data_IF_523608634188
#
_entry.id   IF_523608634188
#
_cell.length_a   1.000
_cell.length_b   1.000
_cell.length_c   1.000
_cell.angle_alpha   90.00
_cell.angle_beta   90.00
_cell.angle_gamma   90.00
#
_symmetry.space_group_name_H-M   'P 1'
#
loop_
_entity.id
_entity.type
_entity.pdbx_description
1 polymer ?
#
# COMPACT_ATOMS: atom_id res chain seq x y z
N UNK A 1 -34.07 -35.83 8.50
CA UNK A 1 -33.92 -34.72 8.77
C UNK A 1 -32.87 -33.69 8.87
N UNK A 2 -32.65 -32.94 7.37
CA UNK A 2 -31.06 -32.66 7.92
C UNK A 2 -30.58 -31.81 8.49
N UNK A 3 -29.73 -31.79 9.46
CA UNK A 3 -29.28 -31.22 10.52
C UNK A 3 -28.39 -29.70 10.06
N UNK A 4 -29.71 -29.06 10.04
CA UNK A 4 -29.33 -27.47 10.04
C UNK A 4 -27.88 -27.14 10.47
N UNK A 5 -27.00 -26.79 10.20
CA UNK A 5 -25.91 -26.14 10.51
C UNK A 5 -25.71 -24.91 11.57
N UNK A 6 -26.45 -25.38 12.54
CA UNK A 6 -26.40 -24.10 13.48
C UNK A 6 -25.37 -23.12 13.87
N UNK A 7 -23.80 -23.74 13.66
CA UNK A 7 -22.83 -23.05 13.79
C UNK A 7 -22.80 -22.35 12.55
N UNK A 8 -22.52 -22.33 11.35
CA UNK A 8 -22.59 -21.78 10.33
C UNK A 8 -23.32 -19.91 10.03
N UNK A 9 -24.80 -20.73 10.60
CA UNK A 9 -25.83 -19.47 10.72
C UNK A 9 -25.46 -18.79 11.98
N UNK A 10 -24.97 -18.67 13.33
CA UNK A 10 -24.44 -18.48 14.35
C UNK A 10 -23.82 -17.35 13.86
N UNK A 11 -22.25 -18.15 13.57
CA UNK A 11 -21.07 -17.07 12.66
C UNK A 11 -21.75 -16.27 11.94
N UNK A 12 -22.53 -16.42 10.72
CA UNK A 12 -23.21 -15.21 9.80
C UNK A 12 -23.76 -14.31 10.68
N UNK A 13 -24.81 -14.08 11.70
CA UNK A 13 -25.53 -13.71 12.51
C UNK A 13 -24.34 -12.94 13.03
N UNK A 14 -23.35 -13.17 13.81
CA UNK A 14 -22.30 -12.61 14.76
C UNK A 14 -21.15 -11.59 13.45
N UNK A 15 -21.62 -12.11 12.07
CA UNK A 15 -20.82 -10.99 11.54
C UNK A 15 -21.29 -9.56 10.70
N UNK A 16 -22.62 -10.00 10.48
CA UNK A 16 -23.55 -9.50 9.72
C UNK A 16 -23.28 -7.61 10.38
N UNK A 17 -23.36 -7.30 12.17
CA UNK A 17 -23.31 -5.87 12.48
C UNK A 17 -22.14 -5.49 11.73
N UNK A 18 -20.73 -6.25 11.53
CA UNK A 18 -19.16 -5.76 10.87
C UNK A 18 -19.85 -5.75 9.63
N UNK A 19 -19.91 -6.24 8.57
CA UNK A 19 -20.51 -6.43 7.39
C UNK A 19 -21.49 -4.76 6.84
N UNK A 20 -22.35 -4.70 7.96
CA UNK A 20 -23.41 -3.39 7.53
C UNK A 20 -22.02 -1.87 8.05
N UNK A 21 -21.47 -2.25 9.28
CA UNK A 21 -20.72 -1.23 9.34
C UNK A 21 -19.57 -0.31 8.73
N UNK A 22 -19.25 -1.87 7.83
CA UNK A 22 -17.97 -1.15 6.66
C UNK A 22 -18.41 -1.34 5.25
N UNK A 23 -19.70 -1.36 4.93
CA UNK A 23 -20.72 -1.04 4.06
C UNK A 23 -20.56 0.16 3.33
N UNK A 24 -20.16 0.22 2.02
CA UNK A 24 -19.98 1.67 1.64
C UNK A 24 -18.79 2.70 2.39
N UNK A 25 -18.10 1.81 2.72
CA UNK A 25 -16.90 2.90 3.64
C UNK A 25 -15.82 2.71 2.58
N UNK A 26 -14.90 3.75 2.67
CA UNK A 26 -13.76 3.52 2.18
C UNK A 26 -12.63 3.01 2.98
N UNK A 27 -11.66 2.37 2.68
CA UNK A 27 -10.56 1.25 2.81
C UNK A 27 -9.40 1.56 2.03
N UNK A 28 -8.13 2.05 2.39
CA UNK A 28 -7.04 2.06 1.93
C UNK A 28 -6.38 1.40 2.43
N UNK A 29 -5.40 0.49 1.53
CA UNK A 29 -4.96 -1.05 2.00
C UNK A 29 -3.41 -1.03 1.24
N UNK A 30 -2.60 -1.07 2.50
CA UNK A 30 -1.12 -0.68 1.78
C UNK A 30 -0.60 -2.36 1.88
N UNK A 31 -0.27 -2.42 0.59
CA UNK A 31 0.41 -4.08 0.54
C UNK A 31 1.69 -4.02 0.70
N UNK A 32 3.14 -3.95 1.42
CA UNK A 32 4.69 -3.96 1.12
C UNK A 32 5.42 -4.68 -0.13
N UNK A 33 6.18 -4.55 -0.31
CA UNK A 33 6.88 -5.50 -1.31
C UNK A 33 6.68 -7.34 -0.65
N UNK A 34 7.61 -6.49 0.69
CA UNK A 34 7.41 -8.11 1.09
C UNK A 34 6.15 -8.61 1.42
N UNK A 35 5.14 -8.28 1.46
CA UNK A 35 3.85 -8.76 1.80
C UNK A 35 3.16 -9.41 0.39
N UNK A 36 3.67 -9.19 -0.56
CA UNK A 36 3.75 -9.55 -2.21
C UNK A 36 4.45 -10.56 -2.24
N UNK A 37 5.60 -10.56 -1.82
CA UNK A 37 6.86 -11.81 -1.72
C UNK A 37 5.89 -12.91 -0.80
N UNK A 38 5.70 -12.73 0.25
CA UNK A 38 4.61 -14.39 1.29
C UNK A 38 4.40 -14.74 0.59
N UNK A 39 4.24 -16.38 1.27
CA UNK A 39 3.52 -17.35 1.01
C UNK A 39 2.43 -16.82 0.91
N UNK A 40 1.39 -16.12 1.77
CA UNK A 40 0.04 -15.68 2.53
C UNK A 40 -0.62 -14.89 1.50
N UNK A 41 -0.07 -14.44 0.63
CA UNK A 41 0.00 -13.34 -0.27
C UNK A 41 -1.18 -13.59 -1.13
N UNK A 42 -1.61 -14.85 -1.52
CA UNK A 42 -2.88 -15.18 -2.27
C UNK A 42 -4.41 -15.26 -1.45
N UNK A 43 -3.91 -15.62 0.04
CA UNK A 43 -4.73 -15.47 0.79
C UNK A 43 -5.39 -13.58 1.10
N UNK A 44 -4.21 -13.19 0.94
CA UNK A 44 -4.55 -11.69 1.24
C UNK A 44 -5.23 -11.17 0.32
N UNK A 45 -4.89 -11.65 -1.20
CA UNK A 45 -6.17 -10.85 -1.93
C UNK A 45 -6.84 -11.64 -2.16
N UNK A 46 -7.10 -12.65 -1.73
CA UNK A 46 -9.02 -13.37 -1.27
C UNK A 46 -9.41 -12.50 -0.41
N UNK A 47 -8.93 -12.34 0.59
CA UNK A 47 -9.50 -11.61 1.70
C UNK A 47 -9.73 -10.29 1.42
N UNK A 48 -9.61 -8.87 0.36
CA UNK A 48 -9.09 -8.35 -0.24
C UNK A 48 -10.57 -8.08 -1.03
N UNK A 49 -10.76 -9.31 -2.15
CA UNK A 49 -11.94 -9.06 -3.08
C UNK A 49 -12.88 -9.66 -2.38
N UNK A 50 -13.04 -10.09 -0.89
CA UNK A 50 -14.22 -10.56 -0.12
C UNK A 50 -14.57 -9.26 0.44
N UNK A 51 -14.07 -8.61 1.24
CA UNK A 51 -14.44 -7.42 1.15
C UNK A 51 -14.94 -6.08 0.34
N UNK A 52 -14.27 -6.25 -0.89
CA UNK A 52 -14.83 -5.79 -2.05
C UNK A 52 -16.08 -5.66 -2.20
N UNK A 53 -16.54 -7.65 -2.25
CA UNK A 53 -17.71 -7.98 -2.72
C UNK A 53 -18.62 -7.71 -1.32
N UNK A 54 -18.41 -7.35 -0.34
CA UNK A 54 -19.22 -7.05 0.81
C UNK A 54 -19.36 -5.40 0.50
N UNK A 55 -19.29 -4.94 -0.45
CA UNK A 55 -19.50 -3.56 -0.47
C UNK A 55 -18.73 -2.60 0.00
N UNK A 56 -17.19 -3.08 0.16
CA UNK A 56 -16.08 -2.11 0.93
C UNK A 56 -15.77 -1.26 -0.13
N UNK A 57 -15.50 0.23 -0.70
CA UNK A 57 -14.66 0.55 -1.34
C UNK A 57 -13.24 0.37 -1.18
N UNK A 58 -12.45 0.26 -1.95
CA UNK A 58 -11.37 -0.40 -1.52
C UNK A 58 -9.85 0.37 -2.79
N UNK A 59 -9.30 0.83 -2.22
CA UNK A 59 -7.91 1.81 -2.52
C UNK A 59 -7.02 0.75 -2.35
N UNK A 60 -6.25 -0.02 -3.24
CA UNK A 60 -5.09 -1.23 -3.23
C UNK A 60 -3.64 -0.32 -3.28
N UNK A 61 -2.73 -0.19 -2.26
CA UNK A 61 -2.01 0.84 -3.21
C UNK A 61 -0.39 -0.43 -2.85
N UNK A 62 0.37 -0.45 -3.73
CA UNK A 62 1.58 -1.65 -3.85
C UNK A 62 3.00 -0.87 -3.47
N UNK A 63 3.61 -1.36 -2.69
CA UNK A 63 4.87 -1.24 -2.52
C UNK A 63 6.18 -2.20 -3.70
N UNK A 64 7.04 -2.10 -3.96
CA UNK A 64 7.86 -2.72 -5.07
C UNK A 64 9.52 -2.96 -4.22
N UNK A 65 9.87 -2.92 -2.81
CA UNK A 65 11.16 -2.92 -2.32
C UNK A 65 11.86 -3.87 -2.87
N UNK A 66 11.43 -4.92 -2.59
CA UNK A 66 12.16 -6.33 -2.36
C UNK A 66 12.59 -6.34 -4.13
N UNK A 67 11.17 -6.59 -5.13
CA UNK A 67 11.14 -6.74 -6.05
C UNK A 67 12.30 -5.58 -7.01
N UNK A 68 12.35 -4.30 -6.49
CA UNK A 68 13.43 -3.62 -7.19
C UNK A 68 15.06 -4.32 -6.89
N UNK A 69 15.31 -4.14 -5.38
CA UNK A 69 16.47 -4.81 -5.18
C UNK A 69 16.80 -6.56 -5.75
N UNK A 70 16.06 -6.82 -5.68
CA UNK A 70 16.76 -8.36 -6.61
C UNK A 70 17.00 -8.25 -8.60
N UNK A 71 15.91 -7.11 -8.88
CA UNK A 71 16.29 -6.91 -10.36
C UNK A 71 17.45 -6.17 -10.62
N UNK A 72 18.19 -5.06 -9.71
CA UNK A 72 18.89 -4.48 -9.44
C UNK A 72 20.31 -5.17 -9.03
N UNK A 73 20.42 -6.00 -7.98
CA UNK A 73 21.25 -6.88 -8.15
C UNK A 73 21.56 -8.30 -9.14
N UNK A 74 20.07 -8.49 -9.94
CA UNK A 74 20.53 -9.22 -11.13
C UNK A 74 21.09 -8.56 -12.16
N UNK A 75 21.34 -7.26 -12.23
CA UNK A 75 22.25 -6.61 -12.97
C UNK A 75 23.37 -5.48 -12.57
N UNK A 76 23.76 -6.29 -11.36
CA UNK A 76 24.60 -5.87 -10.44
C UNK A 76 25.10 -4.12 -10.45
N UNK A 77 23.64 -3.88 -10.27
CA UNK A 77 23.44 -2.72 -10.09
C UNK A 77 22.65 -2.28 -8.64
N UNK A 78 23.55 -0.91 -8.02
CA UNK A 78 23.51 -0.46 -6.64
C UNK A 78 23.22 0.85 -6.75
N UNK A 79 21.66 1.20 -6.04
CA UNK A 79 21.13 2.42 -5.76
C UNK A 79 21.39 2.42 -4.03
N UNK A 80 22.25 3.94 -3.99
CA UNK A 80 22.07 4.81 -2.84
C UNK A 80 21.13 4.76 -2.17
N UNK A 81 20.68 5.17 -0.31
CA UNK A 81 19.41 5.70 0.44
C UNK A 81 20.56 6.36 1.28
N UNK A 82 19.24 7.35 1.02
CA UNK A 82 19.24 8.92 2.30
C UNK A 82 17.96 9.28 3.02
N UNK A 83 18.05 9.01 4.18
CA UNK A 83 17.35 9.44 5.12
C UNK A 83 16.21 8.10 4.84
N UNK A 84 16.83 6.90 4.63
CA UNK A 84 15.69 5.85 3.73
C UNK A 84 14.70 5.86 2.83
N UNK A 85 14.91 7.51 2.07
CA UNK A 85 14.72 7.32 0.59
C UNK A 85 15.78 6.79 -0.48
N UNK A 86 15.30 5.65 -1.03
CA UNK A 86 16.24 5.02 -2.33
C UNK A 86 16.25 6.57 -3.34
N UNK A 87 17.48 6.67 -3.74
CA UNK A 87 18.23 7.94 -4.97
C UNK A 87 17.84 7.30 -6.12
N UNK A 88 17.03 7.37 -7.04
CA UNK A 88 16.63 6.51 -8.28
C UNK A 88 17.42 7.21 -9.08
N UNK A 89 18.34 7.08 -9.81
CA UNK A 89 19.23 7.86 -11.15
C UNK A 89 18.30 7.22 -12.40
N UNK A 90 18.65 7.79 -13.44
CA UNK A 90 18.43 7.47 -14.46
C UNK A 90 18.38 6.25 -15.30
N UNK A 91 19.20 5.36 -14.63
CA UNK A 91 19.80 4.12 -14.97
C UNK A 91 19.25 3.43 -14.21
N UNK A 92 18.76 3.47 -13.25
CA UNK A 92 18.20 2.40 -12.30
C UNK A 92 16.49 2.76 -12.39
N UNK A 93 16.01 4.07 -12.95
CA UNK A 93 13.89 4.10 -13.08
C UNK A 93 13.77 3.51 -13.79
N UNK A 94 14.64 2.91 -14.74
CA UNK A 94 14.07 1.53 -15.92
C UNK A 94 13.68 0.66 -15.34
N UNK A 95 14.64 0.01 -14.38
CA UNK A 95 14.16 -1.65 -13.83
C UNK A 95 13.62 -1.47 -12.66
N UNK A 96 13.23 -0.02 -11.82
CA UNK A 96 12.29 0.33 -11.13
C UNK A 96 10.91 0.34 -11.28
N UNK A 97 10.70 0.93 -12.60
CA UNK A 97 9.32 0.71 -13.63
C UNK A 97 9.02 -0.82 -13.83
N UNK A 98 9.95 -1.56 -14.26
CA UNK A 98 9.92 -2.38 -14.71
C UNK A 98 9.45 -3.55 -13.39
N UNK A 99 9.85 -3.47 -12.62
CA UNK A 99 9.86 -4.12 -10.99
C UNK A 99 8.00 -3.91 -10.63
N UNK A 100 8.00 -2.42 -10.60
CA UNK A 100 6.53 -2.33 -10.42
C UNK A 100 5.59 -2.28 -11.27
N UNK A 101 5.72 -2.16 -12.63
CA UNK A 101 4.98 -2.94 -13.99
C UNK A 101 4.47 -4.22 -13.14
N UNK A 102 5.66 -5.13 -13.34
CA UNK A 102 5.15 -6.52 -13.19
C UNK A 102 4.53 -6.98 -11.75
N UNK A 103 4.40 -6.45 -10.79
CA UNK A 103 3.74 -6.24 -9.57
C UNK A 103 2.48 -6.16 -9.75
N UNK A 104 2.19 -4.82 -10.42
CA UNK A 104 0.39 -4.04 -10.71
C UNK A 104 -0.13 -4.77 -11.76
N UNK A 105 0.64 -5.98 -12.57
CA UNK A 105 0.24 -6.43 -13.69
C UNK A 105 -0.34 -8.23 -12.76
N UNK A 106 0.70 -8.87 -12.17
CA UNK A 106 0.20 -9.74 -10.93
C UNK A 106 -0.70 -9.89 -9.92
N UNK A 107 -0.60 -8.52 -9.10
CA UNK A 107 -1.83 -8.23 -8.22
C UNK A 107 -2.70 -7.59 -9.20
N UNK A 108 -3.27 -7.20 -10.32
CA UNK A 108 -4.55 -7.21 -10.91
C UNK A 108 -5.17 -8.99 -11.50
N UNK A 109 -4.00 -9.40 -11.86
CA UNK A 109 -4.39 -10.78 -12.76
C UNK A 109 -4.91 -11.67 -11.16
N UNK A 110 -3.92 -11.73 -10.06
CA UNK A 110 -4.98 -12.39 -8.75
C UNK A 110 -5.95 -11.94 -8.52
N UNK A 111 -6.27 -10.61 -8.13
CA UNK A 111 -7.89 -9.90 -7.98
C UNK A 111 -8.50 -10.68 -9.10
N UNK A 112 -8.45 -10.53 -10.41
CA UNK A 112 -9.25 -11.03 -11.30
C UNK A 112 -9.88 -12.76 -11.10
N UNK A 113 -8.83 -13.27 -10.53
CA UNK A 113 -9.00 -14.85 -10.18
C UNK A 113 -9.62 -15.06 -8.91
N UNK A 114 -9.50 -14.27 -7.95
CA UNK A 114 -9.77 -14.29 -6.47
C UNK A 114 -10.79 -15.04 -5.97
N UNK A 115 -12.00 -14.94 -6.95
CA UNK A 115 -13.60 -15.39 -6.59
C UNK A 115 -13.60 -16.46 -7.42
N UNK A 116 -12.82 -17.41 -8.11
CA UNK A 116 -13.20 -18.10 -8.97
C UNK A 116 -13.28 -19.52 -8.76
N UNK A 117 -13.01 -19.43 -7.50
CA UNK A 117 -13.08 -20.97 -6.48
C UNK A 117 -13.72 -20.91 -5.37
N UNK A 118 -14.93 -19.66 -4.93
CA UNK A 118 -15.11 -19.54 -4.11
C UNK A 118 -16.57 -19.81 -4.48
N UNK A 119 -17.74 -19.92 -3.56
CA UNK A 119 -19.21 -19.30 -3.76
C UNK A 119 -19.62 -18.22 -4.48
N UNK A 120 -18.69 -17.32 -5.05
CA UNK A 120 -18.97 -15.62 -5.06
C UNK A 120 -18.25 -16.18 -7.01
N UNK A 121 -18.18 -17.74 -7.22
CA UNK A 121 -17.79 -17.37 -9.01
C UNK A 121 -18.36 -17.18 -9.39
N UNK A 122 -18.09 -16.55 -10.73
CA UNK A 122 -18.65 -15.41 -11.72
C UNK A 122 -19.01 -13.82 -11.08
N UNK A 123 -18.35 -13.56 -9.83
CA UNK A 123 -18.31 -11.76 -10.00
C UNK A 123 -17.26 -11.69 -10.62
N UNK A 124 -17.51 -10.68 -11.21
CA UNK A 124 -15.95 -9.78 -11.57
C UNK A 124 -15.54 -9.09 -11.36
N UNK A 125 -14.46 -8.48 -10.70
CA UNK A 125 -13.46 -7.86 -10.23
C UNK A 125 -13.23 -7.05 -10.53
N UNK A 126 -13.67 -5.47 -11.02
CA UNK A 126 -12.71 -4.14 -11.94
C UNK A 126 -11.69 -3.98 -11.07
N UNK A 127 -10.43 -3.90 -11.62
CA UNK A 127 -9.18 -3.13 -11.00
C UNK A 127 -8.87 -2.15 -12.00
N UNK A 128 -8.44 -0.92 -11.53
CA UNK A 128 -8.48 0.00 -12.81
C UNK A 128 -7.06 0.78 -11.94
N UNK A 129 -5.87 1.02 -12.99
CA UNK A 129 -4.65 1.80 -12.25
C UNK A 129 -4.56 2.76 -13.35
N UNK A 130 -4.12 4.15 -13.46
CA UNK A 130 -4.11 5.27 -14.13
C UNK A 130 -3.31 5.92 -13.43
N UNK A 131 -3.30 7.62 -14.14
CA UNK A 131 -2.35 8.40 -13.85
C UNK A 131 -3.16 9.69 -12.66
N UNK A 132 -3.48 8.59 -11.42
CA UNK A 132 -4.35 9.39 -10.32
C UNK A 132 -3.59 9.80 -9.66
N UNK A 133 -1.87 10.35 -9.46
CA UNK A 133 -1.55 10.40 -8.67
C UNK A 133 -0.11 11.53 -9.72
N UNK A 134 -0.28 12.92 -9.45
CA UNK A 134 0.75 13.71 -10.03
C UNK A 134 2.38 13.90 -9.29
N UNK A 135 3.19 13.44 -9.77
CA UNK A 135 4.41 13.96 -8.72
C UNK A 135 4.91 15.16 -9.17
N UNK A 136 6.13 15.00 -8.32
CA UNK A 136 7.22 16.13 -8.09
C UNK A 136 8.79 15.64 -7.73
N UNK A 137 9.47 16.21 -8.54
CA UNK A 137 10.99 15.45 -7.37
C UNK A 137 11.13 15.86 -6.32
N UNK A 138 12.13 15.23 -5.29
CA UNK A 138 12.09 15.63 -4.42
C UNK A 138 13.53 16.65 -4.67
N UNK A 139 13.69 16.39 -4.75
CA UNK A 139 15.08 17.71 -5.34
C UNK A 139 16.55 17.35 -4.60
N UNK A 140 17.00 18.43 -3.92
CA UNK A 140 18.23 18.19 -3.35
C UNK A 140 17.90 18.43 -1.89
N UNK A 141 18.63 17.21 -0.84
CA UNK A 141 18.10 17.71 0.86
C UNK A 141 19.44 17.08 1.10
N UNK A 142 20.55 18.13 2.34
CA UNK A 142 21.48 18.25 2.65
C UNK A 142 22.45 17.87 1.68
N UNK A 143 22.87 18.59 0.34
CA UNK A 143 23.88 18.39 -1.16
C UNK A 143 23.58 16.88 -1.42
N UNK A 144 22.42 16.01 -1.09
CA UNK A 144 22.46 14.96 -2.30
C UNK A 144 21.35 15.00 -2.59
N UNK A 145 21.13 14.86 -4.34
CA UNK A 145 20.21 14.69 -5.05
C UNK A 145 19.66 13.71 -5.30
N UNK A 146 18.45 13.64 -4.71
CA UNK A 146 17.60 12.46 -5.30
C UNK A 146 16.95 11.80 -7.02
N UNK A 147 17.31 12.83 -7.73
CA UNK A 147 17.43 12.54 -8.90
C UNK A 147 15.91 12.01 -9.39
N UNK A 148 15.50 10.84 -9.80
CA UNK A 148 14.24 10.75 -10.13
C UNK A 148 12.98 9.81 -8.82
N UNK A 149 13.86 10.04 -7.68
CA UNK A 149 12.84 9.65 -6.77
C UNK A 149 11.83 11.43 -6.30
N UNK A 150 10.46 11.05 -6.16
CA UNK A 150 9.99 11.75 -5.80
C UNK A 150 8.81 12.04 -4.83
N UNK A 151 7.88 13.03 -4.40
CA UNK A 151 6.77 12.75 -3.73
C UNK A 151 5.65 13.79 -4.69
N UNK A 152 4.62 12.85 -3.87
CA UNK A 152 3.08 13.30 -4.42
C UNK A 152 3.09 15.24 -4.74
N UNK A 153 2.64 15.45 -5.43
CA UNK A 153 2.16 17.02 -5.89
C UNK A 153 0.91 17.25 -5.26
N UNK A 154 -0.16 16.20 -6.24
CA UNK A 154 -1.40 16.37 -6.65
C UNK A 154 -1.87 14.63 -6.62
N UNK A 155 -3.13 14.62 -5.43
CA UNK A 155 -3.95 13.46 -6.32
C UNK A 155 -5.35 13.57 -6.91
N UNK A 156 -5.89 12.65 -7.66
CA UNK A 156 -7.08 13.14 -8.78
C UNK A 156 -8.33 12.02 -7.77
N UNK A 157 -8.69 12.76 -6.71
CA UNK A 157 -9.46 12.64 -5.39
C UNK A 157 -10.91 12.08 -6.30
N UNK A 158 -11.43 13.31 -7.21
CA UNK A 158 -12.41 12.99 -8.16
C UNK A 158 -12.65 11.09 -8.77
N UNK A 159 -11.42 11.33 -9.74
CA UNK A 159 -11.17 10.46 -10.55
C UNK A 159 -11.32 8.59 -10.12
N UNK A 160 -10.41 8.71 -8.34
CA UNK A 160 -10.65 7.83 -7.82
C UNK A 160 -12.10 7.62 -7.38
N UNK A 161 -12.62 8.70 -6.73
CA UNK A 161 -13.81 8.03 -6.00
C UNK A 161 -14.87 7.95 -7.09
N UNK A 162 -14.89 8.23 -8.68
CA UNK A 162 -15.67 8.00 -9.84
C UNK A 162 -15.40 6.45 -10.19
N UNK A 163 -14.28 5.75 -9.73
CA UNK A 163 -14.04 4.28 -9.61
C UNK A 163 -13.71 3.54 -8.79
N UNK A 164 -14.41 3.85 -7.36
CA UNK A 164 -14.84 3.24 -6.50
C UNK A 164 -16.46 3.19 -6.33
N UNK A 165 -17.03 4.12 -6.98
CA UNK A 165 -18.69 4.14 -7.05
C UNK A 165 -19.21 3.90 -8.15
N UNK A 166 -18.07 3.16 -9.44
CA UNK A 166 -18.26 2.42 -10.36
C UNK A 166 -18.23 0.85 -9.91
N UNK A 167 -17.81 0.54 -8.79
CA UNK A 167 -17.43 -0.53 -8.06
C UNK A 167 -16.13 -1.43 -8.29
N UNK A 168 -15.29 -0.57 -8.78
CA UNK A 168 -13.67 -0.93 -9.06
C UNK A 168 -12.75 -0.74 -8.08
N UNK A 169 -11.92 -1.93 -8.05
CA UNK A 169 -10.59 -1.75 -7.06
C UNK A 169 -9.53 -0.72 -7.70
N UNK A 170 -9.57 0.34 -7.08
CA UNK A 170 -8.57 1.00 -7.38
C UNK A 170 -6.80 0.84 -6.83
N UNK A 171 -6.30 0.77 -7.96
CA UNK A 171 -4.42 -0.31 -7.67
C UNK A 171 -3.44 1.03 -7.99
N UNK A 172 -2.90 1.59 -7.01
CA UNK A 172 -1.86 2.23 -7.16
C UNK A 172 -0.98 1.63 -6.97
N UNK A 173 0.34 2.33 -7.57
CA UNK A 173 1.76 1.80 -7.23
C UNK A 173 3.13 2.96 -7.16
N UNK A 174 4.32 2.02 -6.91
CA UNK A 174 4.90 3.43 -6.46
C UNK A 174 5.19 4.44 -7.28
N UNK A 175 5.26 4.12 -8.99
CA UNK A 175 5.55 4.98 -10.09
C UNK A 175 4.39 6.26 -9.90
N UNK A 176 4.97 7.44 -10.90
CA UNK A 176 3.82 8.25 -10.76
C UNK A 176 4.61 9.03 -12.30
N UNK A 177 3.56 10.66 -12.82
CA UNK A 177 4.34 10.85 -13.52
C UNK A 177 4.41 12.12 -12.90
N UNK A 178 5.36 13.39 -13.46
CA UNK A 178 4.70 14.69 -13.53
C UNK A 178 4.42 15.22 -14.50
N UNK A 179 3.48 16.69 -14.25
CA UNK A 179 2.70 17.30 -15.33
C UNK A 179 3.58 17.57 -16.72
N UNK A 180 4.90 17.51 -16.60
CA UNK A 180 6.01 17.44 -17.59
C UNK A 180 6.10 15.67 -18.66
N UNK A 181 5.72 15.24 -18.28
CA UNK A 181 5.47 13.51 -18.49
C UNK A 181 6.57 12.80 -17.75
N UNK A 182 7.67 13.10 -17.07
CA UNK A 182 8.77 12.73 -16.45
C UNK A 182 8.16 11.40 -15.38
N UNK A 183 8.99 10.07 -15.32
CA UNK A 183 8.37 9.39 -13.97
C UNK A 183 9.16 9.46 -13.02
N UNK A 184 8.25 9.28 -11.53
CA UNK A 184 9.57 9.13 -10.55
C UNK A 184 8.86 7.99 -9.60
N UNK A 185 9.71 7.46 -8.87
CA UNK A 185 9.40 6.84 -7.99
C UNK A 185 9.28 7.39 -6.20
N UNK A 186 8.04 6.95 -6.01
CA UNK A 186 7.39 7.55 -4.78
C UNK A 186 7.58 6.45 -3.62
N UNK A 187 7.70 6.91 -2.82
CA UNK A 187 7.16 5.68 -1.18
C UNK A 187 6.36 5.46 -1.47
N UNK A 188 5.96 4.25 -1.11
CA UNK A 188 4.42 3.59 -1.11
C UNK A 188 3.66 4.18 0.00
N UNK A 189 4.45 3.55 0.93
CA UNK A 189 4.04 4.72 2.25
C UNK A 189 2.84 5.93 2.29
N UNK A 190 3.93 6.83 1.91
CA UNK A 190 3.34 8.22 1.27
C UNK A 190 2.57 8.67 0.98
N UNK A 191 2.15 7.14 -0.11
CA UNK A 191 1.11 7.37 -1.63
C UNK A 191 -0.12 6.91 -0.84
N UNK A 192 0.14 5.96 0.43
CA UNK A 192 -0.94 5.11 0.80
C UNK A 192 -1.76 6.23 1.73
N UNK A 193 -0.64 6.94 2.66
CA UNK A 193 -1.21 7.99 3.70
C UNK A 193 -1.77 9.08 3.19
N UNK A 194 -1.27 9.70 2.08
CA UNK A 194 -1.93 10.67 1.16
C UNK A 194 -2.94 10.33 0.78
N UNK A 195 -3.54 9.38 0.38
CA UNK A 195 -4.41 8.68 -0.55
C UNK A 195 -5.41 8.89 0.80
N UNK A 196 -5.01 8.03 1.89
CA UNK A 196 -6.08 7.91 2.81
C UNK A 196 -6.46 9.31 3.47
N UNK A 197 -5.73 10.28 3.52
CA UNK A 197 -6.44 11.72 4.15
C UNK A 197 -6.74 12.32 3.57
N UNK A 198 -6.63 12.41 1.76
CA UNK A 198 -7.04 13.36 0.75
C UNK A 198 -8.78 12.61 0.36
N UNK A 199 -8.65 11.67 -0.01
CA UNK A 199 -9.85 10.48 0.10
C UNK A 199 -11.13 10.52 1.51
N UNK A 200 -10.37 10.67 2.79
CA UNK A 200 -10.91 10.72 3.88
C UNK A 200 -11.70 9.09 3.83
N UNK A 201 -10.72 8.61 4.15
CA UNK A 201 -10.75 7.23 4.23
C UNK A 201 -11.34 6.69 5.71
N UNK A 202 -11.82 5.62 5.97
CA UNK A 202 -12.61 5.06 7.02
C UNK A 202 -11.11 4.37 7.63
N UNK A 203 -10.56 3.95 6.99
CA UNK A 203 -9.35 3.38 7.50
C UNK A 203 -8.14 3.13 6.37
N UNK A 204 -7.26 3.09 7.08
CA UNK A 204 -6.01 2.92 6.37
C UNK A 204 -5.36 1.27 7.20
N UNK A 205 -4.75 0.60 6.20
CA UNK A 205 -4.45 -0.58 6.63
C UNK A 205 -3.42 -1.02 5.97
N UNK A 206 -2.35 -1.33 6.91
CA UNK A 206 -0.68 -1.40 6.14
C UNK A 206 -0.54 -3.06 6.45
N UNK A 207 0.32 -3.85 5.14
CA UNK A 207 0.56 -4.88 5.64
C UNK A 207 2.04 -4.65 5.67
N UNK A 208 2.55 -5.25 6.73
CA UNK A 208 4.35 -5.14 6.59
C UNK A 208 4.74 -6.48 7.83
N UNK A 209 6.56 -6.57 7.63
CA UNK A 209 6.73 -8.08 8.04
C UNK A 209 6.66 -7.74 9.36
N UNK A 210 7.00 -7.20 10.33
CA UNK A 210 6.66 -7.42 11.79
C UNK A 210 5.12 -7.41 12.30
N UNK A 211 5.39 -7.66 13.53
CA UNK A 211 3.82 -7.76 14.24
C UNK A 211 3.04 -5.91 14.65
N UNK A 212 3.61 -5.46 13.55
CA UNK A 212 2.67 -3.88 13.73
C UNK A 212 4.21 -2.90 14.26
N UNK A 213 3.62 -1.65 14.91
CA UNK A 213 4.21 -0.66 15.52
C UNK A 213 5.43 -1.37 16.55
N UNK A 214 6.47 -1.53 16.56
CA UNK A 214 7.50 -1.54 17.63
C UNK A 214 7.71 -1.07 18.57
N UNK A 215 7.58 -1.02 20.14
CA UNK A 215 8.62 -0.02 21.49
C UNK A 215 10.13 -0.04 21.27
N UNK A 216 10.59 0.79 21.42
CA UNK A 216 11.92 0.81 21.94
C UNK A 216 12.28 -1.05 22.65
N UNK A 217 11.95 -1.13 23.50
CA UNK A 217 11.85 -2.60 23.91
C UNK A 217 11.84 -3.97 23.03
N UNK A 218 11.42 -4.03 21.78
CA UNK A 218 10.58 -4.50 20.53
C UNK A 218 9.65 -5.63 21.02
N UNK A 219 8.34 -4.72 22.11
CA UNK A 219 6.87 -5.24 22.10
C UNK A 219 5.95 -4.64 21.11
N UNK A 220 5.26 -5.38 20.21
CA UNK A 220 4.64 -4.93 19.68
C UNK A 220 3.29 -3.85 20.30
N UNK A 221 2.93 -2.66 19.92
CA UNK A 221 2.22 -1.61 20.45
C UNK A 221 0.85 -2.39 20.02
N UNK A 222 -0.18 -2.50 20.78
CA UNK A 222 -1.70 -2.37 19.95
C UNK A 222 -2.36 -1.55 20.13
N UNK A 223 -2.03 0.02 20.44
CA UNK A 223 -2.92 0.75 20.12
C UNK A 223 -2.39 2.18 20.62
N UNK A 224 -2.20 3.04 19.42
CA UNK A 224 -1.51 4.39 19.68
C UNK A 224 -2.68 5.57 19.68
N UNK A 225 -2.39 6.36 20.34
CA UNK A 225 -3.11 7.36 20.50
C UNK A 225 -2.70 8.78 19.45
N UNK A 226 -3.07 10.00 18.68
CA UNK A 226 -2.09 10.54 17.88
C UNK A 226 -1.07 11.47 18.67
N UNK A 227 -1.26 11.85 20.09
CA UNK A 227 -0.55 12.21 20.67
C UNK A 227 0.87 11.32 21.38
N UNK A 228 0.78 10.29 21.03
CA UNK A 228 1.66 9.30 21.44
C UNK A 228 2.77 9.03 20.28
N UNK A 229 1.85 9.05 18.57
CA UNK A 229 2.39 8.72 17.29
C UNK A 229 3.60 10.18 17.20
N UNK A 230 2.80 11.47 18.05
CA UNK A 230 4.49 12.38 17.47
C UNK A 230 5.45 12.56 18.72
N UNK A 231 5.27 11.52 19.55
CA UNK A 231 6.41 11.24 20.56
C UNK A 231 7.37 9.92 20.08
N UNK A 232 6.58 9.03 19.76
CA UNK A 232 7.00 7.57 19.24
C UNK A 232 7.83 8.51 17.86
N UNK A 233 7.55 9.45 16.82
CA UNK A 233 8.10 9.51 15.78
C UNK A 233 9.48 10.05 15.89
N UNK A 234 9.19 10.95 17.15
CA UNK A 234 10.46 12.02 17.92
C UNK A 234 11.34 11.32 18.36
N UNK A 235 11.16 10.19 18.83
CA UNK A 235 12.40 8.97 19.35
C UNK A 235 12.84 8.17 18.63
N UNK A 236 12.08 7.69 17.41
CA UNK A 236 12.86 7.02 16.15
C UNK A 236 13.99 8.05 15.32
N UNK A 237 13.41 9.02 15.29
CA UNK A 237 14.36 9.87 14.25
C UNK A 237 15.86 10.04 15.00
N UNK A 238 15.75 9.71 16.34
CA UNK A 238 16.74 10.35 17.15
C UNK A 238 17.75 8.93 16.62
N UNK A 239 16.75 7.64 16.91
CA UNK A 239 17.69 6.47 16.94
C UNK A 239 17.56 5.78 15.78
N UNK A 240 17.46 6.23 14.74
CA UNK A 240 17.54 5.59 13.55
C UNK A 240 18.54 5.65 12.81
N UNK A 241 19.29 5.26 12.40
CA UNK A 241 20.15 4.89 11.98
C UNK A 241 19.78 5.46 10.35
N UNK A 242 21.12 6.52 9.64
CA UNK A 242 20.64 6.88 8.38
C UNK A 242 20.22 6.37 7.19
N UNK A 243 20.44 4.51 6.90
CA UNK A 243 20.37 3.10 6.58
C UNK A 243 19.40 2.33 6.94
N UNK A 244 18.43 2.67 7.59
CA UNK A 244 17.65 1.81 8.77
C UNK A 244 16.38 2.30 7.92
N UNK A 245 16.22 1.93 6.56
CA UNK A 245 14.96 1.66 6.21
C UNK A 245 13.42 1.12 6.46
N UNK A 246 13.47 0.33 7.38
CA UNK A 246 12.35 -0.12 8.17
C UNK A 246 11.84 0.83 8.95
N UNK A 247 13.09 1.06 9.69
CA UNK A 247 12.54 2.52 10.87
C UNK A 247 11.77 3.83 10.60
N UNK A 248 12.91 3.79 9.06
CA UNK A 248 11.79 5.30 8.26
C UNK A 248 10.61 4.93 7.50
N UNK A 249 10.34 3.88 7.14
CA UNK A 249 9.20 3.17 6.29
C UNK A 249 7.82 3.43 7.70
N UNK A 250 8.28 2.71 8.70
CA UNK A 250 7.40 2.70 10.02
C UNK A 250 6.76 4.31 10.44
N UNK A 251 8.47 5.43 10.79
CA UNK A 251 8.24 6.68 10.64
C UNK A 251 7.28 7.45 9.67
N UNK A 252 7.21 6.96 8.36
CA UNK A 252 6.05 7.91 7.14
C UNK A 252 4.69 7.12 7.29
N UNK A 253 4.82 5.77 7.97
CA UNK A 253 3.69 5.52 7.80
C UNK A 253 2.49 6.29 9.13
N UNK A 254 3.14 6.58 10.28
CA UNK A 254 2.88 7.25 11.26
C UNK A 254 2.64 8.71 11.28
N UNK A 255 3.72 9.38 10.67
CA UNK A 255 3.89 10.93 10.48
C UNK A 255 3.09 11.55 10.26
N UNK A 256 1.56 10.93 8.99
CA UNK A 256 0.79 12.11 8.72
C UNK A 256 -0.83 12.01 10.00
N UNK A 257 -0.58 11.00 10.73
CA UNK A 257 -2.09 10.67 11.50
C UNK A 257 -1.85 11.83 13.18
#
# INVERSE_FOLDING_TARGET
MKIRSTALVKGFRQSAPYVNAHRGKTMVVMLGGEAIADKNFPNIISDIALLHSLGVKVVLVHGARPQINQILEKKSSCTPYHKGVRITDESSLGLVMQAAGQLQHAITARLSMSLNNTPMAGTQLNVVSGNFIISQPLGIDEGVDYCHSGRIRRIDVEGINRMLDLGSIVLLGPIASSVTGECFNLLSEEVATQVAIKLKADKLIGFCPQQGIIDTKGNAIAELFPSDVERLVKSMEQECAPDDEECFSTMRFCAPL
#
